data_IF_403264742422
#
_entry.id   IF_403264742422
#
_cell.length_a   1.000
_cell.length_b   1.000
_cell.length_c   1.000
_cell.angle_alpha   90.00
_cell.angle_beta   90.00
_cell.angle_gamma   90.00
#
_symmetry.space_group_name_H-M   'P 1'
#
loop_
_entity.id
_entity.type
_entity.pdbx_description
1 polymer ?
#
# COMPACT_ATOMS: atom_id res chain seq x y z
N UNK A 1 -5.90 -32.02 -6.65
CA UNK A 1 -5.81 -31.54 -6.64
C UNK A 1 -6.22 -30.73 -6.52
N UNK A 2 -5.80 -30.65 -6.04
CA UNK A 2 -6.13 -30.29 -6.44
C UNK A 2 -5.96 -28.72 -6.44
N UNK A 3 -5.81 -28.62 -6.90
CA UNK A 3 -6.16 -26.79 -6.86
C UNK A 3 -7.00 -26.43 -6.15
N UNK A 4 -6.95 -25.50 -5.78
CA UNK A 4 -7.75 -24.62 -5.05
C UNK A 4 -8.51 -23.36 -5.82
N UNK A 5 -9.90 -23.66 -6.01
CA UNK A 5 -10.56 -23.60 -7.49
C UNK A 5 -10.39 -21.89 -7.00
N UNK A 6 -10.64 -21.19 -8.43
CA UNK A 6 -10.67 -19.50 -8.20
C UNK A 6 -11.88 -19.33 -7.86
N UNK A 7 -12.91 -19.90 -7.58
CA UNK A 7 -13.94 -19.50 -6.90
C UNK A 7 -13.59 -19.11 -5.37
N UNK A 8 -12.99 -20.21 -4.79
CA UNK A 8 -12.59 -20.58 -3.60
C UNK A 8 -11.82 -19.26 -3.11
N UNK A 9 -10.61 -18.87 -3.62
CA UNK A 9 -9.96 -17.68 -4.00
C UNK A 9 -10.75 -15.91 -4.03
N UNK A 10 -11.66 -16.60 -4.52
CA UNK A 10 -12.57 -14.89 -5.07
C UNK A 10 -13.86 -14.88 -3.63
N UNK A 11 -13.93 -15.98 -2.76
CA UNK A 11 -14.92 -16.03 -1.91
C UNK A 11 -13.91 -15.69 -0.46
N UNK A 12 -12.83 -15.24 -0.49
CA UNK A 12 -11.91 -14.80 0.62
C UNK A 12 -11.30 -13.70 0.19
N UNK A 13 -11.87 -12.99 -0.75
CA UNK A 13 -12.10 -11.48 -0.77
C UNK A 13 -12.36 -10.89 0.67
N UNK A 14 -11.61 -9.62 0.82
CA UNK A 14 -11.72 -8.45 2.19
C UNK A 14 -13.06 -8.15 1.86
N UNK A 15 -14.05 -8.23 2.45
CA UNK A 15 -15.70 -7.46 2.55
C UNK A 15 -15.58 -6.57 3.72
N UNK A 16 -14.67 -6.88 4.41
CA UNK A 16 -14.49 -5.82 5.53
C UNK A 16 -14.04 -4.79 5.50
N UNK A 17 -14.77 -3.38 5.51
CA UNK A 17 -13.64 -2.27 5.53
C UNK A 17 -12.44 -2.11 6.01
N UNK A 18 -12.62 -2.27 7.71
CA UNK A 18 -11.35 -2.20 7.95
C UNK A 18 -10.22 -2.86 7.93
N UNK A 19 -10.56 -4.32 7.94
CA UNK A 19 -9.60 -5.27 6.78
C UNK A 19 -8.95 -5.14 5.72
N UNK A 20 -9.58 -4.28 5.21
CA UNK A 20 -9.23 -3.53 3.73
C UNK A 20 -8.16 -2.30 3.91
N UNK A 21 -8.65 -1.56 4.70
CA UNK A 21 -7.93 -0.36 5.44
C UNK A 21 -6.54 -0.97 6.15
N UNK A 22 -7.03 -2.02 6.76
CA UNK A 22 -5.73 -2.51 7.30
C UNK A 22 -4.38 -2.96 6.66
N UNK A 23 -5.31 -3.59 5.26
CA UNK A 23 -4.52 -4.60 4.27
C UNK A 23 -3.69 -3.49 3.64
N UNK A 24 -4.64 -2.36 3.01
CA UNK A 24 -3.91 -1.14 2.60
C UNK A 24 -2.39 -0.64 3.52
N UNK A 25 -2.76 -0.34 4.65
CA UNK A 25 -1.63 0.26 5.20
C UNK A 25 -0.48 -0.83 5.72
N UNK A 26 -0.66 -1.86 5.73
CA UNK A 26 0.42 -3.01 5.71
C UNK A 26 1.35 -2.76 4.70
N UNK A 27 0.28 -3.00 3.32
CA UNK A 27 1.12 -3.04 1.87
C UNK A 27 2.31 -1.63 1.93
N UNK A 28 1.92 -0.51 2.43
CA UNK A 28 2.30 0.89 2.56
C UNK A 28 3.47 0.33 3.42
N UNK A 29 3.71 -0.17 4.52
CA UNK A 29 4.45 -0.42 5.56
C UNK A 29 5.66 -1.60 5.12
N UNK A 30 5.09 -2.00 4.07
CA UNK A 30 6.40 -3.21 3.29
C UNK A 30 6.92 -2.28 2.63
N UNK A 31 6.32 -1.85 1.53
CA UNK A 31 6.54 -0.83 0.69
C UNK A 31 8.42 0.23 0.96
N UNK A 32 7.77 0.26 2.11
CA UNK A 32 8.72 1.41 3.03
C UNK A 32 10.25 0.63 3.63
N UNK A 33 9.42 -0.52 4.36
CA UNK A 33 10.65 -1.92 4.85
C UNK A 33 11.48 -1.91 3.88
N UNK A 34 11.03 -2.69 2.84
CA UNK A 34 11.77 -3.02 1.58
C UNK A 34 12.44 -1.92 1.25
N UNK A 35 12.61 -0.74 0.90
CA UNK A 35 13.00 0.28 0.09
C UNK A 35 12.96 1.55 0.70
N UNK A 36 13.79 1.12 2.05
CA UNK A 36 14.51 1.97 2.85
C UNK A 36 15.30 3.24 2.12
N UNK A 37 16.45 2.90 1.67
CA UNK A 37 17.50 3.55 0.25
C UNK A 37 16.19 4.36 -0.45
N UNK A 38 15.65 3.79 -1.23
CA UNK A 38 14.85 4.60 -2.13
C UNK A 38 14.11 5.92 -1.27
N UNK A 39 13.68 5.28 -0.25
CA UNK A 39 12.43 6.26 0.78
C UNK A 39 13.22 7.41 1.21
N UNK A 40 14.34 7.12 1.64
CA UNK A 40 15.60 8.46 2.09
C UNK A 40 16.06 9.35 0.88
N UNK A 41 15.63 8.72 -0.32
CA UNK A 41 16.88 9.40 -1.29
C UNK A 41 15.52 10.30 -2.21
N UNK A 42 14.05 9.65 -1.81
CA UNK A 42 13.27 10.33 -2.38
C UNK A 42 12.85 11.06 -1.75
N UNK A 43 12.84 11.21 -0.17
CA UNK A 43 12.13 12.68 0.19
C UNK A 43 13.59 13.74 0.81
N UNK A 44 14.89 13.32 0.80
CA UNK A 44 16.11 13.94 0.19
C UNK A 44 15.83 15.18 -0.70
N UNK A 45 15.47 14.14 -2.24
CA UNK A 45 15.16 14.68 -3.16
C UNK A 45 13.61 15.47 -3.15
N UNK A 46 12.78 15.50 -2.49
CA UNK A 46 11.67 15.56 -3.03
C UNK A 46 10.72 15.03 -3.90
N UNK A 47 11.02 13.68 -4.68
CA UNK A 47 10.78 12.78 -5.12
C UNK A 47 10.17 11.62 -4.45
N UNK A 48 9.58 11.46 -3.71
CA UNK A 48 9.24 9.92 -3.06
C UNK A 48 8.23 9.16 -3.79
N UNK A 49 7.50 9.99 -4.48
CA UNK A 49 6.07 9.25 -5.19
C UNK A 49 6.90 9.36 -6.49
N UNK A 50 7.66 9.56 -7.22
CA UNK A 50 8.09 9.17 -8.79
C UNK A 50 9.00 8.11 -8.12
N UNK A 51 9.92 7.96 -7.53
CA UNK A 51 10.64 7.11 -7.05
C UNK A 51 10.22 5.86 -6.39
N UNK A 52 9.41 5.65 -6.01
CA UNK A 52 8.39 4.46 -5.44
C UNK A 52 7.08 4.55 -6.63
N UNK A 53 7.08 5.19 -7.77
CA UNK A 53 5.99 4.99 -8.67
C UNK A 53 5.97 3.05 -8.65
N UNK A 54 6.77 2.60 -9.32
CA UNK A 54 6.22 0.79 -9.76
C UNK A 54 5.81 0.51 -8.67
N UNK A 55 6.47 0.59 -7.42
CA UNK A 55 6.48 -0.26 -6.14
C UNK A 55 4.86 -0.27 -5.55
N UNK A 56 4.32 1.24 -5.64
CA UNK A 56 3.12 1.73 -5.62
C UNK A 56 2.18 1.35 -6.70
N UNK A 57 2.60 1.09 -7.58
CA UNK A 57 1.87 0.78 -8.59
C UNK A 57 1.54 -0.97 -8.19
N UNK A 58 2.76 -1.91 -8.21
CA UNK A 58 2.64 -3.13 -7.74
C UNK A 58 1.51 -3.32 -6.34
N UNK A 59 1.95 -2.04 -5.52
CA UNK A 59 0.89 -2.84 -4.13
C UNK A 59 -0.37 -2.52 -4.43
N UNK A 60 -0.68 -1.80 -5.20
CA UNK A 60 -2.03 -1.10 -5.77
C UNK A 60 -3.06 -2.40 -6.38
N UNK A 61 -2.46 -3.46 -6.94
CA UNK A 61 -2.89 -4.56 -7.84
C UNK A 61 -2.72 -5.44 -6.94
N UNK A 62 -1.96 -5.81 -6.11
CA UNK A 62 -1.89 -6.64 -4.89
C UNK A 62 -3.63 -6.29 -4.19
N UNK A 63 -3.51 -4.64 -3.96
CA UNK A 63 -4.81 -4.49 -2.84
C UNK A 63 -6.27 -4.58 -3.69
N UNK A 64 -5.24 -4.62 -5.06
CA UNK A 64 -7.04 -4.24 -5.80
C UNK A 64 -7.41 -6.80 -5.66
N UNK A 65 -6.23 -6.94 -5.83
CA UNK A 65 -6.83 -8.49 -6.01
C UNK A 65 -7.22 -8.98 -4.72
N UNK A 66 -7.01 -8.16 -3.73
CA UNK A 66 -7.59 -8.85 -2.71
C UNK A 66 -8.62 -8.45 -2.07
N UNK A 67 -9.00 -7.18 -1.97
CA UNK A 67 -10.75 -6.62 -1.54
C UNK A 67 -11.80 -6.59 -2.55
N UNK A 68 -12.27 -6.89 -1.95
CA UNK A 68 -13.91 -7.03 -2.68
C UNK A 68 -14.10 -5.61 -3.49
N UNK A 69 -14.80 -5.69 -4.76
CA UNK A 69 -15.05 -4.85 -5.87
C UNK A 69 -15.83 -3.70 -5.21
N UNK A 70 -16.93 -3.93 -4.06
CA UNK A 70 -17.62 -2.91 -3.63
C UNK A 70 -16.77 -2.17 -2.64
N UNK A 71 -16.07 -2.66 -1.59
CA UNK A 71 -15.11 -2.16 -0.61
C UNK A 71 -14.40 -1.16 -1.15
N UNK A 72 -13.83 -1.53 -2.83
CA UNK A 72 -13.00 -0.73 -3.45
C UNK A 72 -13.24 0.53 -3.95
N UNK A 73 -14.72 0.60 -4.64
CA UNK A 73 -15.93 1.21 -4.94
C UNK A 73 -15.88 2.51 -4.36
N UNK A 74 -16.65 1.89 -2.68
CA UNK A 74 -17.02 2.81 -1.78
C UNK A 74 -15.97 3.89 -0.78
N UNK A 75 -14.89 3.25 -1.18
CA UNK A 75 -13.53 3.76 -0.39
C UNK A 75 -12.14 4.20 -1.09
N UNK A 76 -11.31 5.11 -0.43
CA UNK A 76 -10.06 5.20 -0.92
C UNK A 76 -9.00 4.99 -0.02
N UNK A 77 -9.26 3.64 0.49
CA UNK A 77 -8.60 3.32 1.41
C UNK A 77 -6.94 3.13 1.33
N UNK A 78 -6.61 2.91 -0.26
CA UNK A 78 -5.51 2.43 -0.13
C UNK A 78 -4.68 3.95 -0.87
N UNK A 79 -5.55 4.70 -1.58
CA UNK A 79 -4.84 6.35 -1.26
C UNK A 79 -4.66 7.21 -0.52
N UNK A 80 -5.46 7.15 0.89
CA UNK A 80 -5.54 7.53 2.22
C UNK A 80 -4.14 6.67 2.87
N UNK A 81 -3.95 5.53 2.25
CA UNK A 81 -3.09 4.99 3.02
C UNK A 81 -1.85 5.30 2.46
N UNK A 82 -1.19 5.71 1.27
CA UNK A 82 -0.27 5.96 0.40
C UNK A 82 0.14 7.83 1.37
N UNK A 83 -0.91 7.78 1.63
CA UNK A 83 -0.98 9.75 2.00
C UNK A 83 -0.47 9.80 3.32
N UNK A 84 -1.49 9.05 3.85
CA UNK A 84 -1.08 8.95 5.36
C UNK A 84 0.77 8.52 6.05
N UNK A 85 0.62 7.25 5.51
CA UNK A 85 2.21 6.53 5.35
C UNK A 85 3.01 7.25 5.50
N UNK A 86 3.57 7.37 4.01
CA UNK A 86 4.15 7.93 3.19
C UNK A 86 4.46 9.56 3.95
N UNK A 87 3.35 10.09 4.29
CA UNK A 87 3.57 11.71 4.63
C UNK A 87 4.21 11.36 6.64
N UNK A 88 3.89 10.77 6.37
CA UNK A 88 4.39 10.48 8.42
C UNK A 88 5.80 9.80 8.15
N UNK A 89 6.09 8.64 7.55
CA UNK A 89 7.75 8.56 6.99
C UNK A 89 8.39 9.81 6.99
N UNK A 90 8.30 10.29 5.70
CA UNK A 90 8.57 11.80 5.19
C UNK A 90 8.88 12.67 6.43
N UNK A 91 7.88 12.79 7.53
CA UNK A 91 8.32 13.74 8.49
C UNK A 91 9.02 13.06 9.42
N UNK A 92 9.23 11.79 9.65
CA UNK A 92 9.99 11.60 10.11
C UNK A 92 11.66 11.61 9.52
N UNK A 93 11.91 11.22 8.58
CA UNK A 93 13.06 11.20 8.19
C UNK A 93 13.50 12.86 8.04
N UNK A 94 12.67 13.80 7.56
CA UNK A 94 13.25 15.05 7.28
C UNK A 94 13.59 15.34 9.05
N UNK A 95 12.84 15.18 10.05
CA UNK A 95 13.38 15.39 11.46
C UNK A 95 14.65 14.87 11.94
N UNK A 96 14.48 13.95 11.29
CA UNK A 96 16.50 13.05 11.63
C UNK A 96 17.37 13.94 11.04
N UNK A 97 17.08 14.49 9.83
CA UNK A 97 17.90 14.91 9.71
C UNK A 97 18.76 16.03 9.66
N UNK A 98 17.20 16.95 10.05
CA UNK A 98 17.43 18.43 10.63
C UNK A 98 17.62 18.60 12.49
#
# INVERSE_FOLDING_TARGET
MTEIPVGALVMRLIKNPDEAKRLARTILSDILLYNQAKVKEGIENDSLFDILTDELAEGKKYYESMVDSDVRQSSNFFSEAVVDVLLKQAGKIKSEIW
#
